data_IF_967866879609
#
_entry.id   IF_967866879609
#
_cell.length_a   1.000
_cell.length_b   1.000
_cell.length_c   1.000
_cell.angle_alpha   90.00
_cell.angle_beta   90.00
_cell.angle_gamma   90.00
#
_symmetry.space_group_name_H-M   'P 1'
#
loop_
_entity.id
_entity.type
_entity.pdbx_description
1 polymer ?
#
# COMPACT_ATOMS: atom_id res chain seq x y z
N UNK A 1 -3.18 -7.56 -16.15
CA UNK A 1 -3.65 -6.40 -15.22
C UNK A 1 -3.68 -6.45 -14.17
N UNK A 2 -5.13 -6.98 -13.42
CA UNK A 2 -4.64 -7.85 -11.98
C UNK A 2 -3.54 -7.70 -11.17
N UNK A 3 -2.56 -8.52 -11.39
CA UNK A 3 -1.52 -8.94 -11.36
C UNK A 3 -0.16 -7.57 -10.67
N UNK A 4 0.18 -7.20 -12.16
CA UNK A 4 0.63 -5.87 -12.55
C UNK A 4 0.32 -5.05 -11.24
N UNK A 5 -1.09 -4.50 -11.36
CA UNK A 5 -1.81 -3.54 -9.97
C UNK A 5 -1.54 -3.98 -8.63
N UNK A 6 -1.63 -5.21 -8.36
CA UNK A 6 -1.14 -5.70 -7.06
C UNK A 6 0.31 -5.71 -6.44
N UNK A 7 1.00 -6.26 -7.66
CA UNK A 7 2.41 -5.95 -7.44
C UNK A 7 2.87 -4.23 -7.45
N UNK A 8 2.45 -3.43 -8.24
CA UNK A 8 2.75 -2.33 -7.38
C UNK A 8 2.10 -1.82 -6.21
N UNK A 9 1.03 -2.10 -5.63
CA UNK A 9 0.54 -1.91 -4.32
C UNK A 9 1.10 -2.49 -3.31
N UNK A 10 1.90 -3.87 -3.61
CA UNK A 10 2.65 -4.62 -2.63
C UNK A 10 4.32 -4.06 -2.69
N UNK A 11 4.53 -3.29 -4.22
CA UNK A 11 5.38 -2.20 -3.65
C UNK A 11 5.28 -1.01 -3.08
N UNK A 12 4.46 -0.68 -2.71
CA UNK A 12 4.03 0.51 -2.09
C UNK A 12 3.82 2.13 -3.31
N UNK A 13 3.87 1.61 -4.36
CA UNK A 13 3.75 2.48 -5.64
C UNK A 13 2.16 3.18 -6.24
N UNK A 14 1.99 4.02 -6.09
CA UNK A 14 0.97 4.85 -6.50
C UNK A 14 0.76 4.81 -8.27
N UNK A 15 -0.48 4.81 -9.04
CA UNK A 15 -0.45 4.97 -10.07
C UNK A 15 0.87 5.78 -10.92
N UNK A 16 0.78 6.84 -10.67
CA UNK A 16 1.65 7.76 -10.92
C UNK A 16 3.46 7.29 -11.01
N UNK A 17 3.62 6.57 -9.89
CA UNK A 17 4.92 6.07 -9.59
C UNK A 17 4.60 4.86 -10.27
N UNK A 18 4.02 4.33 -10.85
CA UNK A 18 4.19 3.11 -11.54
C UNK A 18 4.63 3.29 -12.82
N UNK A 19 3.95 4.17 -13.10
CA UNK A 19 4.24 4.88 -14.74
C UNK A 19 5.40 5.52 -14.94
N UNK A 20 6.02 6.33 -13.74
CA UNK A 20 7.72 7.02 -13.83
C UNK A 20 8.30 5.41 -14.04
N UNK A 21 8.10 4.40 -13.41
CA UNK A 21 9.28 3.37 -13.72
C UNK A 21 8.64 2.30 -14.49
N UNK A 22 7.84 2.53 -15.20
CA UNK A 22 7.06 1.60 -16.66
C UNK A 22 7.14 2.47 -18.00
N UNK A 23 7.78 3.47 -18.30
CA UNK A 23 7.62 4.64 -18.82
C UNK A 23 7.06 4.03 -20.28
N UNK A 24 7.40 2.86 -20.37
CA UNK A 24 7.04 1.91 -21.93
C UNK A 24 5.40 2.22 -21.79
N UNK A 25 4.71 2.10 -23.53
CA UNK A 25 3.25 1.74 -23.58
C UNK A 25 2.94 0.99 -23.11
N UNK A 26 3.01 0.03 -22.89
CA UNK A 26 1.75 -1.15 -21.50
C UNK A 26 1.94 -0.17 -20.30
N UNK A 27 3.50 0.12 -19.82
CA UNK A 27 3.04 0.78 -18.75
C UNK A 27 2.21 1.77 -18.24
N UNK A 28 2.41 2.72 -19.52
CA UNK A 28 1.10 3.67 -19.14
C UNK A 28 -0.13 3.30 -19.55
N UNK A 29 -0.79 2.18 -19.98
CA UNK A 29 -1.94 1.94 -20.31
C UNK A 29 -2.27 1.23 -18.71
N UNK A 30 -1.26 0.59 -18.32
CA UNK A 30 -1.37 -0.42 -16.65
C UNK A 30 -2.04 0.86 -15.67
N UNK A 31 -1.02 1.86 -16.09
CA UNK A 31 -1.18 3.20 -14.70
C UNK A 31 -2.43 3.61 -14.90
N UNK A 32 -2.71 3.87 -16.35
CA UNK A 32 -4.31 4.63 -16.93
C UNK A 32 -5.00 3.53 -15.69
N UNK A 33 -5.38 2.42 -16.48
CA UNK A 33 -6.17 1.19 -15.43
C UNK A 33 -6.41 1.14 -14.24
N UNK A 34 -5.15 1.37 -13.32
CA UNK A 34 -4.44 1.21 -12.18
C UNK A 34 -5.18 2.55 -11.07
N UNK A 35 -5.62 3.81 -11.94
CA UNK A 35 -5.66 4.99 -11.64
C UNK A 35 -7.53 4.86 -11.65
N UNK A 36 -7.83 4.78 -12.44
CA UNK A 36 -9.52 4.43 -12.57
C UNK A 36 -9.84 3.28 -11.45
N UNK A 37 -9.20 2.17 -11.19
CA UNK A 37 -9.58 1.13 -10.59
C UNK A 37 -9.48 1.81 -9.36
N UNK A 38 -8.39 2.35 -8.63
CA UNK A 38 -8.58 3.14 -7.53
C UNK A 38 -9.53 4.39 -7.18
N UNK A 39 -9.94 4.99 -8.52
CA UNK A 39 -10.93 5.68 -8.42
C UNK A 39 -12.44 5.35 -8.12
N UNK A 40 -12.53 3.85 -8.97
CA UNK A 40 -13.97 3.43 -8.40
C UNK A 40 -13.88 2.64 -7.15
N UNK A 41 -12.89 2.36 -6.82
CA UNK A 41 -12.79 1.02 -5.13
C UNK A 41 -13.44 2.35 -4.33
N UNK A 42 -12.88 3.47 -4.50
CA UNK A 42 -12.91 4.86 -3.43
C UNK A 42 -14.52 5.37 -3.80
N UNK A 43 -15.01 5.59 -5.11
CA UNK A 43 -16.36 6.08 -5.20
C UNK A 43 -17.52 4.91 -4.60
N UNK A 44 -17.23 3.27 -4.39
CA UNK A 44 -18.22 2.42 -3.59
C UNK A 44 -17.69 2.23 -2.28
N UNK A 45 -16.60 3.12 -1.91
CA UNK A 45 -16.18 2.84 -0.57
C UNK A 45 -16.01 1.61 0.03
N UNK A 46 -15.07 0.62 -1.02
CA UNK A 46 -14.36 -0.79 -1.56
C UNK A 46 -13.11 -0.48 -1.58
N UNK A 47 -12.64 -1.84 -1.24
CA UNK A 47 -11.30 -2.05 -0.46
C UNK A 47 -10.87 -2.99 -0.97
N UNK A 48 -10.01 -3.55 -1.76
CA UNK A 48 -9.44 -4.77 -2.32
C UNK A 48 -7.86 -5.28 -1.21
N UNK A 49 -7.68 -6.97 -1.60
CA UNK A 49 -6.73 -7.20 -0.12
C UNK A 49 -5.73 -6.47 0.03
N UNK A 50 -5.05 -5.64 -0.75
CA UNK A 50 -3.77 -4.65 -0.90
C UNK A 50 -3.68 -3.82 -0.63
N UNK A 51 -4.91 -2.92 -0.31
CA UNK A 51 -5.48 -1.66 -0.19
C UNK A 51 -5.80 -1.41 1.55
N UNK A 52 -6.09 -3.10 1.97
CA UNK A 52 -5.65 -3.51 3.60
C UNK A 52 -4.91 -2.82 4.51
N UNK A 53 -3.84 -3.39 4.18
CA UNK A 53 -2.05 -3.14 4.27
C UNK A 53 -1.72 -1.39 3.71
N UNK A 54 -1.77 -1.26 2.53
CA UNK A 54 -1.10 -0.03 1.59
C UNK A 54 -1.88 1.27 2.54
N UNK A 55 -3.60 1.11 2.90
CA UNK A 55 -4.19 3.00 3.20
C UNK A 55 -3.58 2.55 4.36
N UNK A 56 -3.34 1.63 5.54
CA UNK A 56 -2.79 2.29 7.00
C UNK A 56 -1.55 2.61 6.86
N UNK A 57 -0.87 2.24 6.52
CA UNK A 57 0.60 2.60 5.75
C UNK A 57 0.81 4.25 5.59
N UNK A 58 -0.05 4.52 4.60
CA UNK A 58 -0.67 6.05 4.24
C UNK A 58 -1.09 6.81 5.06
N UNK A 59 -2.04 5.87 5.80
CA UNK A 59 -2.75 6.87 7.52
C UNK A 59 -1.56 7.16 8.22
N UNK A 60 -0.68 5.84 8.38
CA UNK A 60 0.45 6.47 10.20
C UNK A 60 1.09 7.68 8.95
N UNK A 61 1.58 7.45 8.08
CA UNK A 61 2.51 8.43 7.50
C UNK A 61 1.63 9.92 7.20
N UNK A 62 0.64 10.09 7.47
CA UNK A 62 -0.25 11.36 7.31
C UNK A 62 -0.55 11.72 8.40
N UNK A 63 -1.13 10.97 9.38
CA UNK A 63 -1.90 10.91 10.43
C UNK A 63 -0.87 10.55 11.68
N UNK A 64 -0.35 11.44 12.63
CA UNK A 64 0.94 11.07 13.75
C UNK A 64 -0.04 10.68 14.64
N UNK A 65 -1.57 11.15 14.82
CA UNK A 65 -2.10 10.66 15.98
C UNK A 65 -2.54 9.36 16.01
N UNK A 66 -3.20 9.14 15.06
CA UNK A 66 -3.61 7.29 14.37
C UNK A 66 -2.66 6.38 14.92
N UNK A 67 -1.23 7.04 14.70
CA UNK A 67 0.00 5.89 14.84
C UNK A 67 0.23 6.16 16.11
N UNK A 68 -0.03 6.66 17.07
CA UNK A 68 -0.08 7.34 18.37
C UNK A 68 -0.70 6.14 18.98
N UNK A 69 -2.14 6.18 19.02
CA UNK A 69 -2.50 5.30 19.44
C UNK A 69 -2.12 4.02 19.66
N UNK A 70 -1.88 3.70 18.33
CA UNK A 70 -1.59 1.94 18.02
C UNK A 70 -0.13 1.66 18.65
N UNK A 71 0.48 2.78 18.40
CA UNK A 71 1.94 2.24 19.64
C UNK A 71 1.56 1.93 21.49
N UNK A 72 0.50 3.08 21.67
CA UNK A 72 0.12 3.12 23.00
C UNK A 72 -0.48 1.41 23.26
N UNK A 73 -1.04 1.09 22.36
CA UNK A 73 -1.73 -0.29 21.82
C UNK A 73 -1.04 -1.73 21.84
N UNK A 74 0.08 -1.69 21.49
CA UNK A 74 1.09 -2.70 20.95
C UNK A 74 2.47 -2.11 21.47
N UNK A 75 2.59 -2.92 23.09
CA UNK A 75 3.02 -2.86 23.69
C UNK A 75 4.51 -3.87 23.51
N UNK A 76 4.32 -4.94 22.39
CA UNK A 76 5.48 -6.31 21.79
C UNK A 76 5.27 -6.02 20.29
N UNK A 77 5.39 -6.70 19.59
CA UNK A 77 5.68 -6.53 18.11
C UNK A 77 6.11 -8.41 17.56
N UNK A 78 5.25 -8.94 17.03
CA UNK A 78 5.93 -10.14 16.83
C UNK A 78 5.60 -10.45 15.91
N UNK A 79 6.54 -11.01 14.42
CA UNK A 79 6.52 -10.74 12.94
C UNK A 79 6.64 -12.29 12.89
N UNK A 80 5.92 -13.07 12.39
CA UNK A 80 5.83 -14.69 11.69
C UNK A 80 6.32 -14.59 10.25
N UNK A 81 7.28 -15.38 9.57
CA UNK A 81 7.63 -15.48 8.40
C UNK A 81 8.15 -14.06 7.66
N UNK A 82 8.48 -13.57 8.53
CA UNK A 82 9.26 -12.34 8.56
C UNK A 82 10.06 -11.83 6.65
N UNK A 83 10.61 -12.98 6.51
CA UNK A 83 11.47 -13.31 4.87
C UNK A 83 10.58 -13.30 3.82
N UNK A 84 8.96 -13.47 4.14
CA UNK A 84 8.26 -13.16 3.17
C UNK A 84 7.59 -12.34 2.87
N UNK A 85 7.77 -10.97 3.64
CA UNK A 85 7.21 -9.91 3.56
C UNK A 85 7.22 -8.67 2.44
N UNK A 86 7.03 -8.52 1.86
CA UNK A 86 6.57 -7.30 0.97
C UNK A 86 6.96 -6.11 1.27
N UNK A 87 7.49 -5.08 0.65
CA UNK A 87 7.69 -3.55 1.13
C UNK A 87 6.78 -2.81 1.70
N UNK A 88 5.43 -2.88 1.03
CA UNK A 88 4.27 -2.15 2.02
C UNK A 88 4.29 -2.86 3.30
N UNK A 89 4.20 -4.17 3.63
CA UNK A 89 4.00 -4.35 4.87
C UNK A 89 5.35 -4.42 5.45
N UNK A 90 6.47 -4.44 5.18
CA UNK A 90 7.91 -3.65 5.96
C UNK A 90 7.77 -2.95 6.10
N UNK A 91 7.00 -1.71 5.66
CA UNK A 91 6.72 -0.37 5.54
C UNK A 91 5.23 -0.13 7.26
N UNK A 92 4.19 -1.36 6.93
CA UNK A 92 3.68 -1.04 7.92
C UNK A 92 4.22 -1.81 9.18
N UNK A 93 4.78 -2.81 9.64
CA UNK A 93 5.77 -3.03 10.50
C UNK A 93 6.69 -1.91 10.70
N UNK A 94 7.38 -1.40 10.30
CA UNK A 94 8.54 -0.56 10.71
C UNK A 94 7.49 0.81 11.66
N UNK A 95 6.65 1.69 10.95
CA UNK A 95 5.91 2.53 11.37
C UNK A 95 5.09 2.10 12.90
N UNK A 96 4.91 0.84 12.88
CA UNK A 96 4.39 0.29 14.27
C UNK A 96 5.28 -0.16 15.45
N UNK A 97 6.44 -0.12 15.08
CA UNK A 97 7.90 -0.74 15.71
C UNK A 97 8.35 0.61 16.09
N UNK A 98 8.34 1.98 15.47
CA UNK A 98 9.48 2.75 15.66
C UNK A 98 8.38 3.96 16.21
#
# INVERSE_FOLDING_TARGET
MRYAISNAKNQGMSPQEFQKAQPDYRGRVIAEVYGIYQDNLAANNALDFDDLIRIPVELFRQNEQVLAYWHQSFNHILVDEYQDTNRTQYNFIRYLAT
#
